data_IF_736932153064
#
_entry.id   IF_736932153064
#
_cell.length_a   1.000
_cell.length_b   1.000
_cell.length_c   1.000
_cell.angle_alpha   90.00
_cell.angle_beta   90.00
_cell.angle_gamma   90.00
#
_symmetry.space_group_name_H-M   'P 1'
#
loop_
_entity.id
_entity.type
_entity.pdbx_description
1 polymer ?
#
# COMPACT_ATOMS: atom_id res chain seq x y z
N UNK A 1 -10.82 -10.50 -49.22
CA UNK A 1 -12.29 -10.50 -48.54
C UNK A 1 -12.84 -9.46 -48.32
N UNK A 2 -13.73 -9.31 -48.87
CA UNK A 2 -14.11 -7.67 -48.73
C UNK A 2 -15.49 -7.82 -47.80
N UNK A 3 -14.90 -7.40 -46.45
CA UNK A 3 -15.51 -7.47 -45.09
C UNK A 3 -16.50 -5.58 -45.06
N UNK A 4 -17.48 -6.15 -44.85
CA UNK A 4 -19.01 -5.18 -44.81
C UNK A 4 -18.67 -4.62 -43.22
N UNK A 5 -19.09 -3.51 -42.90
CA UNK A 5 -19.06 -2.63 -42.12
C UNK A 5 -19.96 -3.34 -41.10
N UNK A 6 -21.18 -4.30 -41.45
CA UNK A 6 -21.76 -4.69 -40.54
C UNK A 6 -20.79 -6.16 -40.03
N UNK A 7 -20.52 -6.44 -40.79
CA UNK A 7 -19.56 -8.06 -39.96
C UNK A 7 -18.13 -7.72 -39.36
N UNK A 8 -17.73 -6.63 -39.82
CA UNK A 8 -16.56 -5.89 -38.75
C UNK A 8 -17.49 -5.78 -37.46
N UNK A 9 -18.54 -5.20 -36.62
CA UNK A 9 -19.34 -4.97 -35.81
C UNK A 9 -19.30 -5.91 -35.00
N UNK A 10 -19.97 -7.15 -35.82
CA UNK A 10 -19.96 -8.79 -35.34
C UNK A 10 -18.51 -9.26 -35.17
N UNK A 11 -17.96 -9.13 -35.90
CA UNK A 11 -16.79 -10.14 -35.59
C UNK A 11 -15.54 -9.18 -34.48
N UNK A 12 -15.43 -7.95 -34.50
CA UNK A 12 -15.07 -7.19 -33.25
C UNK A 12 -15.90 -7.26 -31.94
N UNK A 13 -16.87 -7.61 -32.29
CA UNK A 13 -17.91 -7.65 -31.03
C UNK A 13 -17.61 -9.34 -30.11
N UNK A 14 -17.58 -10.16 -31.05
CA UNK A 14 -17.36 -11.96 -31.11
C UNK A 14 -15.82 -11.66 -30.13
N UNK A 15 -14.87 -10.92 -30.96
CA UNK A 15 -13.80 -11.13 -30.90
C UNK A 15 -13.09 -10.30 -29.04
N UNK A 16 -14.07 -9.50 -28.60
CA UNK A 16 -14.16 -8.82 -27.38
C UNK A 16 -14.84 -9.57 -26.19
N UNK A 17 -16.09 -10.26 -27.06
CA UNK A 17 -16.53 -11.31 -25.47
C UNK A 17 -15.46 -12.56 -25.73
N UNK A 18 -14.78 -12.71 -27.04
CA UNK A 18 -14.03 -14.39 -26.50
C UNK A 18 -13.02 -13.82 -25.23
N UNK A 19 -11.89 -12.31 -25.62
CA UNK A 19 -10.83 -11.93 -24.51
C UNK A 19 -11.41 -11.72 -23.34
N UNK A 20 -12.81 -11.19 -22.58
CA UNK A 20 -12.96 -11.29 -21.19
C UNK A 20 -13.19 -12.90 -21.15
N UNK A 21 -13.70 -13.93 -21.87
CA UNK A 21 -13.38 -15.10 -21.19
C UNK A 21 -12.83 -15.82 -21.36
N UNK A 22 -11.64 -15.35 -22.08
CA UNK A 22 -9.86 -16.49 -22.20
C UNK A 22 -9.15 -15.87 -20.79
N UNK A 23 -9.14 -14.37 -20.84
CA UNK A 23 -7.93 -14.92 -19.67
C UNK A 23 -7.56 -12.86 -18.87
N UNK A 24 -9.02 -12.26 -18.47
CA UNK A 24 -8.30 -11.08 -17.39
C UNK A 24 -8.84 -11.75 -16.14
N UNK A 25 -7.94 -12.32 -15.79
CA UNK A 25 -8.19 -12.62 -14.12
C UNK A 25 -7.20 -12.17 -13.44
N UNK A 26 -7.89 -11.11 -13.28
CA UNK A 26 -7.15 -9.57 -12.78
C UNK A 26 -7.01 -9.89 -11.38
N UNK A 27 -8.17 -11.08 -10.72
CA UNK A 27 -8.21 -10.68 -9.63
C UNK A 27 -7.81 -12.00 -8.57
N UNK A 28 -6.42 -12.76 -9.59
CA UNK A 28 -5.61 -13.45 -9.33
C UNK A 28 -3.97 -13.37 -9.76
N UNK A 29 -4.04 -12.19 -10.03
CA UNK A 29 -2.30 -11.50 -10.63
C UNK A 29 -2.14 -11.53 -9.25
N UNK A 30 -0.80 -12.58 -9.41
CA UNK A 30 0.27 -12.42 -8.60
C UNK A 30 1.10 -11.20 -7.97
N UNK A 31 0.73 -10.31 -8.78
CA UNK A 31 1.80 -8.64 -8.93
C UNK A 31 0.69 -8.53 -7.94
N UNK A 32 -0.79 -8.12 -7.54
CA UNK A 32 -1.47 -7.50 -6.47
C UNK A 32 -1.25 -8.69 -5.19
N UNK A 33 -0.53 -9.53 -5.12
CA UNK A 33 0.02 -10.36 -3.95
C UNK A 33 -0.45 -9.16 -2.44
N UNK A 34 -1.50 -9.63 -1.44
CA UNK A 34 -1.45 -9.01 -0.50
C UNK A 34 -0.47 -8.94 0.51
N UNK A 35 0.16 -7.82 0.30
CA UNK A 35 1.74 -7.23 1.00
C UNK A 35 1.46 -7.43 2.57
N UNK A 36 0.13 -7.17 3.11
CA UNK A 36 -0.19 -7.02 3.93
C UNK A 36 -0.53 -8.69 4.64
N UNK A 37 -0.73 -9.82 4.04
CA UNK A 37 -0.88 -10.84 4.85
C UNK A 37 -0.53 -11.53 5.65
N UNK A 38 0.63 -11.25 6.13
CA UNK A 38 1.62 -12.11 6.76
C UNK A 38 2.06 -10.97 7.90
N UNK A 39 1.52 -9.39 7.67
CA UNK A 39 1.74 -8.85 8.50
C UNK A 39 0.84 -8.52 10.00
N UNK A 40 1.81 -8.16 11.32
CA UNK A 40 1.09 -8.03 12.47
C UNK A 40 0.38 -6.54 12.46
N UNK A 41 -0.96 -6.04 12.69
CA UNK A 41 -1.22 -4.79 13.27
C UNK A 41 -0.65 -4.33 14.53
N UNK A 42 -0.38 -3.38 14.65
CA UNK A 42 -0.57 -2.18 15.72
C UNK A 42 -1.24 -0.95 16.01
N UNK A 43 -1.91 -0.80 16.60
CA UNK A 43 -2.25 0.98 16.60
C UNK A 43 -1.37 1.79 17.60
N UNK A 44 -1.51 2.61 16.73
CA UNK A 44 -0.66 3.94 17.36
C UNK A 44 -1.00 5.49 17.14
N UNK A 45 -0.55 6.67 17.58
CA UNK A 45 -0.68 7.90 17.45
C UNK A 45 0.10 8.81 16.64
N UNK A 46 -0.13 8.88 15.51
CA UNK A 46 0.75 9.95 14.67
C UNK A 46 1.53 11.25 15.74
N UNK A 47 2.58 10.79 15.97
CA UNK A 47 3.36 11.89 16.62
C UNK A 47 3.97 13.45 16.15
N UNK A 48 3.33 13.31 14.40
CA UNK A 48 3.95 14.54 14.02
C UNK A 48 3.95 16.11 14.39
N UNK A 49 2.18 16.12 14.62
CA UNK A 49 1.87 17.37 15.26
C UNK A 49 0.89 16.97 16.15
N UNK A 50 -0.37 17.85 16.82
CA UNK A 50 -0.66 18.36 17.77
C UNK A 50 -2.74 17.48 17.55
N UNK A 51 -2.65 17.15 16.26
CA UNK A 51 -3.96 16.92 15.50
C UNK A 51 -4.35 15.33 16.90
N UNK A 52 -2.45 14.46 16.85
CA UNK A 52 -2.87 12.97 17.10
C UNK A 52 -4.10 12.16 16.10
N UNK A 53 -3.75 12.00 15.12
CA UNK A 53 -4.19 11.32 14.25
C UNK A 53 -4.27 9.64 14.38
N UNK A 54 -5.25 8.89 14.70
CA UNK A 54 -4.80 7.35 14.71
C UNK A 54 -4.20 6.38 13.16
N UNK A 55 -3.22 5.56 13.83
CA UNK A 55 -2.50 5.00 12.41
C UNK A 55 -2.74 3.13 12.91
N UNK A 56 -2.68 3.02 12.35
CA UNK A 56 -2.26 1.00 12.08
C UNK A 56 -1.10 1.08 11.55
N UNK A 57 0.19 0.25 12.10
CA UNK A 57 1.32 0.42 11.41
C UNK A 57 1.29 -1.59 11.46
N UNK A 58 1.62 -1.72 10.40
CA UNK A 58 1.76 -3.16 9.70
C UNK A 58 3.47 -3.80 9.87
N UNK A 59 3.28 -4.73 10.72
CA UNK A 59 4.64 -5.36 11.26
C UNK A 59 4.87 -6.69 10.57
N UNK A 60 6.30 -7.23 10.09
CA UNK A 60 6.41 -8.69 9.48
C UNK A 60 8.16 -8.63 9.64
N UNK A 61 8.38 -9.74 10.32
CA UNK A 61 9.44 -10.59 11.19
C UNK A 61 9.97 -9.07 12.68
N UNK A 62 9.09 -8.15 13.14
CA UNK A 62 9.23 -7.31 13.64
C UNK A 62 10.05 -6.33 13.03
N UNK A 63 9.79 -5.80 12.03
CA UNK A 63 10.15 -4.79 10.77
C UNK A 63 8.60 -4.37 10.45
N UNK A 64 8.73 -2.95 10.83
CA UNK A 64 7.70 -2.12 9.92
C UNK A 64 7.81 -1.78 8.68
N UNK A 65 6.69 -2.43 7.79
CA UNK A 65 6.63 -2.29 6.39
C UNK A 65 5.79 -1.61 5.96
N UNK A 66 4.54 -0.97 6.44
CA UNK A 66 3.63 0.10 6.20
C UNK A 66 2.69 0.46 7.44
N UNK A 67 2.32 1.87 6.96
CA UNK A 67 1.33 2.38 8.19
C UNK A 67 0.05 3.12 7.32
N UNK A 68 -1.01 3.19 7.88
CA UNK A 68 -1.90 3.67 7.27
C UNK A 68 -2.81 4.09 8.83
N UNK A 69 -3.72 5.20 7.98
CA UNK A 69 -5.15 5.79 9.11
C UNK A 69 -5.72 4.81 9.98
N UNK A 70 -6.11 5.19 11.21
CA UNK A 70 -7.18 4.25 11.42
C UNK A 70 -8.31 4.44 11.24
N UNK A 71 -9.19 3.69 10.60
CA UNK A 71 -10.94 3.95 10.51
C UNK A 71 -11.37 4.07 11.50
N UNK A 72 -11.27 3.47 12.95
CA UNK A 72 -12.10 3.67 13.83
C UNK A 72 -11.76 4.54 14.94
N UNK A 73 -10.30 5.21 14.19
CA UNK A 73 -9.86 6.60 15.48
C UNK A 73 -10.91 8.02 15.07
N UNK A 74 -11.40 8.77 16.07
CA UNK A 74 -11.90 9.57 15.99
C UNK A 74 -11.90 11.05 15.34
N UNK A 75 -10.08 10.88 15.30
CA UNK A 75 -9.86 12.39 14.85
C UNK A 75 -9.94 12.26 13.07
N UNK A 76 -9.99 11.00 12.49
CA UNK A 76 -8.82 11.30 11.22
C UNK A 76 -9.88 10.21 10.77
N UNK A 77 -10.58 9.24 11.47
CA UNK A 77 -11.59 8.38 10.52
C UNK A 77 -10.99 7.30 9.20
N UNK A 78 -9.42 7.12 9.40
CA UNK A 78 -8.67 6.63 8.37
C UNK A 78 -7.92 7.19 7.47
N UNK A 79 -8.07 8.82 7.53
CA UNK A 79 -7.41 9.52 6.74
C UNK A 79 -5.90 10.29 7.15
N UNK A 80 -4.88 10.24 6.80
CA UNK A 80 -3.81 10.91 7.12
C UNK A 80 -3.37 11.86 6.10
N UNK A 81 -2.96 12.77 6.32
CA UNK A 81 -1.55 13.72 5.79
C UNK A 81 -0.63 13.35 5.04
N UNK A 82 0.05 14.54 4.24
CA UNK A 82 1.48 13.40 3.77
C UNK A 82 2.12 13.39 5.04
N UNK A 83 2.31 14.28 6.02
CA UNK A 83 3.02 14.08 7.26
C UNK A 83 2.83 12.68 7.84
N UNK A 84 1.53 12.59 8.11
CA UNK A 84 0.85 10.99 8.79
C UNK A 84 1.19 10.19 7.77
N UNK A 85 1.19 10.13 6.53
CA UNK A 85 1.04 9.10 5.76
C UNK A 85 3.06 8.43 5.58
N UNK A 86 4.24 9.77 5.60
CA UNK A 86 4.83 9.57 5.50
C UNK A 86 5.74 8.95 7.02
N UNK A 87 4.30 8.67 7.80
CA UNK A 87 5.31 8.08 8.91
C UNK A 87 6.16 6.81 8.89
N UNK A 88 6.17 6.00 8.21
CA UNK A 88 7.19 5.04 7.87
C UNK A 88 8.97 5.55 8.05
N UNK A 89 8.78 6.60 6.53
CA UNK A 89 10.43 7.12 6.62
C UNK A 89 11.04 7.69 7.95
N UNK A 90 9.97 7.80 9.05
CA UNK A 90 11.02 8.26 10.33
C UNK A 90 11.39 6.94 11.40
N UNK A 91 11.30 5.65 10.49
CA UNK A 91 12.24 5.04 11.26
C UNK A 91 13.21 4.42 10.81
N UNK A 92 13.89 5.47 9.78
CA UNK A 92 15.20 4.93 8.82
C UNK A 92 15.97 6.48 8.99
N UNK A 93 17.08 6.14 8.80
CA UNK A 93 18.09 7.13 8.68
C UNK A 93 18.72 6.91 7.09
N UNK A 94 19.26 8.16 6.51
CA UNK A 94 20.00 7.09 5.35
C UNK A 94 21.91 7.51 5.74
N UNK A 95 22.19 6.44 5.57
CA UNK A 95 23.75 6.61 5.50
C UNK A 95 24.69 7.84 4.14
N UNK A 96 24.86 8.58 4.75
CA UNK A 96 25.60 9.69 4.28
C UNK A 96 26.66 8.81 3.07
N UNK A 97 27.43 7.53 3.25
CA UNK A 97 28.38 6.99 2.45
C UNK A 97 27.40 6.14 1.11
N UNK A 98 26.82 5.76 1.73
CA UNK A 98 25.94 4.48 0.74
C UNK A 98 24.56 4.74 -0.01
N UNK A 99 24.18 5.55 0.84
CA UNK A 99 22.55 6.32 0.40
C UNK A 99 21.74 5.21 0.82
N UNK A 100 21.85 3.98 1.24
CA UNK A 100 21.01 3.00 1.94
C UNK A 100 20.18 3.49 3.34
N UNK A 101 18.75 3.09 3.42
CA UNK A 101 18.13 3.38 4.36
C UNK A 101 18.78 2.49 5.41
N UNK A 102 19.03 3.12 6.35
CA UNK A 102 19.66 2.16 7.23
C UNK A 102 18.36 2.51 9.01
N UNK A 103 17.92 1.20 9.92
CA UNK A 103 17.61 1.80 10.87
C UNK A 103 18.28 2.63 12.04
N UNK A 104 17.28 4.16 12.27
CA UNK A 104 18.43 4.91 13.01
C UNK A 104 19.36 4.33 14.38
N UNK A 105 20.72 4.19 14.27
CA UNK A 105 21.51 3.39 15.32
C UNK A 105 21.62 4.20 16.91
N UNK A 106 20.95 5.70 16.89
CA UNK A 106 20.84 6.27 18.15
C UNK A 106 19.46 5.98 18.79
N UNK A 107 17.97 5.25 18.24
CA UNK A 107 17.06 5.25 18.35
C UNK A 107 16.76 4.28 19.83
N UNK A 108 16.71 5.33 20.90
CA UNK A 108 16.37 4.50 22.17
C UNK A 108 14.95 3.12 21.89
N UNK A 109 15.60 1.82 21.67
CA UNK A 109 14.31 1.11 21.55
C UNK A 109 13.59 0.55 23.36
N UNK A 110 14.71 1.06 23.98
CA UNK A 110 14.18 0.96 25.20
C UNK A 110 13.87 2.13 26.30
N UNK A 111 13.00 2.61 26.90
CA UNK A 111 12.30 3.53 27.41
C UNK A 111 12.99 3.16 29.21
N UNK A 112 13.91 3.77 29.52
CA UNK A 112 14.42 3.63 31.08
C UNK A 112 13.36 3.34 32.03
#
# INVERSE_FOLDING_TARGET
MKVTRREFFKLTGVAALAAVVVGCDWENDPVFSHRLEDAKEVTTICPYCSCGCGAICYVVGGKLVSVSGDPDHPINEGALCSKGASLLNLNTVYNLRTHDPELNPNRLDKVL
#
